data_IF_360253172217
#
_entry.id   IF_360253172217
#
_cell.length_a   1.000
_cell.length_b   1.000
_cell.length_c   1.000
_cell.angle_alpha   90.00
_cell.angle_beta   90.00
_cell.angle_gamma   90.00
#
_symmetry.space_group_name_H-M   'P 1'
#
loop_
_entity.id
_entity.type
_entity.pdbx_description
1 polymer ?
#
# COMPACT_ATOMS: atom_id res chain seq x y z
N UNK A 1 -3.82 -1.79 15.58
CA UNK A 1 -2.94 -2.68 16.30
C UNK A 1 -4.42 -3.01 17.05
N UNK A 2 -4.34 -1.75 18.15
CA UNK A 2 -5.06 -2.59 19.93
C UNK A 2 -6.56 -2.91 19.18
N UNK A 3 -7.18 -2.32 17.92
CA UNK A 3 -8.60 -2.87 17.84
C UNK A 3 -9.03 -3.90 17.46
N UNK A 4 -8.06 -4.62 16.75
CA UNK A 4 -7.97 -5.45 15.93
C UNK A 4 -7.22 -6.59 17.12
N UNK A 5 -6.59 -6.25 17.74
CA UNK A 5 -5.52 -7.14 18.83
C UNK A 5 -4.39 -7.80 18.26
N UNK A 6 -3.95 -7.03 17.13
CA UNK A 6 -2.57 -7.60 16.46
C UNK A 6 -1.54 -7.79 17.12
N UNK A 7 -0.55 -8.70 16.97
CA UNK A 7 0.38 -8.61 18.04
C UNK A 7 1.68 -7.87 17.18
N UNK A 8 1.56 -7.57 15.88
CA UNK A 8 2.54 -6.86 15.22
C UNK A 8 2.08 -5.54 13.88
N UNK A 9 2.16 -5.24 13.81
CA UNK A 9 2.04 -3.66 12.75
C UNK A 9 3.11 -3.25 11.73
N UNK A 10 3.74 -3.22 10.85
CA UNK A 10 4.63 -3.09 10.12
C UNK A 10 4.33 -1.76 8.71
N UNK A 11 5.12 -1.15 9.03
CA UNK A 11 5.38 0.25 7.79
C UNK A 11 6.63 -0.86 7.02
N UNK A 12 6.25 -0.08 5.21
CA UNK A 12 7.52 -0.41 3.92
C UNK A 12 8.38 0.75 4.70
N UNK A 13 8.33 1.27 5.17
CA UNK A 13 9.52 2.72 5.83
C UNK A 13 10.22 1.42 6.74
N UNK A 14 10.42 0.38 6.86
CA UNK A 14 11.22 -0.23 7.88
C UNK A 14 11.28 -0.27 9.59
N UNK A 15 9.43 0.18 9.77
CA UNK A 15 9.09 0.93 11.30
C UNK A 15 8.88 -0.52 11.36
N UNK A 16 8.24 -0.98 12.87
CA UNK A 16 7.97 -2.28 13.23
C UNK A 16 7.62 -1.67 14.55
N UNK A 17 6.03 -2.04 14.86
CA UNK A 17 5.46 -2.15 16.31
C UNK A 17 4.75 -3.82 16.50
N UNK A 18 5.55 -4.16 17.80
CA UNK A 18 5.15 -5.44 18.62
C UNK A 18 4.32 -4.59 20.06
N UNK A 19 3.29 -5.75 19.93
CA UNK A 19 2.48 -5.70 21.02
C UNK A 19 2.81 -6.70 21.59
N UNK A 20 2.04 -6.45 23.09
CA UNK A 20 2.83 -7.40 23.91
C UNK A 20 1.57 -8.49 24.12
N UNK A 21 2.53 -9.96 23.98
CA UNK A 21 3.79 -9.97 24.94
C UNK A 21 5.08 -9.53 24.45
N UNK A 22 5.05 -9.30 22.68
CA UNK A 22 6.36 -9.15 21.93
C UNK A 22 7.10 -7.81 22.07
N UNK A 23 6.35 -6.87 22.89
CA UNK A 23 6.58 -5.64 22.92
C UNK A 23 5.70 -4.35 23.24
N UNK A 24 5.79 -2.91 23.20
CA UNK A 24 4.59 -2.36 24.16
C UNK A 24 4.34 -1.45 23.58
N UNK A 25 3.79 -1.58 21.82
CA UNK A 25 3.33 -1.31 20.68
C UNK A 25 3.55 0.00 20.24
N UNK A 26 5.08 0.30 20.62
CA UNK A 26 5.67 1.56 19.77
C UNK A 26 6.56 1.14 18.80
N UNK A 27 7.25 2.27 18.16
CA UNK A 27 8.59 1.69 17.27
C UNK A 27 9.71 1.74 18.02
N UNK A 28 10.67 0.20 17.96
CA UNK A 28 11.53 0.21 18.60
C UNK A 28 12.36 -1.07 17.61
N UNK A 29 13.46 -0.37 17.41
CA UNK A 29 14.31 -1.11 16.40
C UNK A 29 15.08 -1.84 17.22
N UNK A 30 15.65 -1.89 18.36
CA UNK A 30 16.19 -3.02 19.07
C UNK A 30 15.61 -4.07 19.77
N UNK A 31 14.17 -3.86 19.98
CA UNK A 31 13.25 -5.36 20.29
C UNK A 31 13.05 -5.44 18.66
N UNK A 32 13.26 -4.56 17.73
CA UNK A 32 12.91 -5.58 16.27
C UNK A 32 13.86 -5.94 15.66
N UNK A 33 15.12 -6.22 16.17
CA UNK A 33 16.22 -6.76 15.83
C UNK A 33 16.63 -8.17 16.55
N UNK A 34 15.69 -7.61 17.92
CA UNK A 34 15.37 -9.20 19.03
C UNK A 34 14.40 -10.14 18.43
N UNK A 35 13.78 -9.60 17.79
CA UNK A 35 12.42 -10.82 17.42
C UNK A 35 13.54 -11.35 16.04
N UNK A 36 13.57 -10.69 15.05
CA UNK A 36 14.67 -11.46 14.07
C UNK A 36 15.33 -12.47 14.46
N UNK A 37 16.52 -11.86 15.39
CA UNK A 37 17.47 -12.99 15.81
C UNK A 37 16.50 -14.16 16.34
N UNK A 38 15.40 -14.22 17.35
CA UNK A 38 14.68 -14.64 17.55
C UNK A 38 14.28 -16.44 16.61
N UNK A 39 13.72 -15.13 15.41
CA UNK A 39 13.23 -16.15 14.20
C UNK A 39 14.45 -17.03 13.53
N UNK A 40 15.81 -16.39 12.93
CA UNK A 40 16.27 -17.22 12.91
C UNK A 40 17.25 -18.35 13.96
N UNK A 41 17.09 -17.84 15.03
CA UNK A 41 17.19 -19.17 16.57
C UNK A 41 16.30 -20.09 16.18
N UNK A 42 15.35 -19.87 16.02
CA UNK A 42 13.63 -20.92 16.19
C UNK A 42 13.96 -22.00 14.86
N UNK A 43 14.80 -21.79 13.89
CA UNK A 43 14.91 -22.39 12.68
C UNK A 43 16.15 -22.70 12.14
N UNK A 44 16.16 -23.84 11.12
CA UNK A 44 17.41 -24.22 10.69
C UNK A 44 17.65 -23.41 9.51
N UNK A 45 16.68 -22.67 9.18
CA UNK A 45 17.20 -21.88 7.75
C UNK A 45 17.60 -20.50 7.80
N UNK A 46 18.60 -19.94 6.58
CA UNK A 46 19.10 -18.81 6.30
C UNK A 46 17.64 -17.59 6.31
N UNK A 47 18.35 -16.67 6.76
CA UNK A 47 17.13 -15.22 6.37
C UNK A 47 16.86 -15.24 4.70
N UNK A 48 17.95 -15.70 3.75
CA UNK A 48 17.63 -15.55 2.55
C UNK A 48 16.94 -16.56 1.75
N UNK A 49 16.65 -17.62 2.49
CA UNK A 49 15.49 -19.16 2.50
C UNK A 49 14.70 -19.06 2.67
N UNK A 50 14.06 -18.15 4.06
CA UNK A 50 13.01 -18.04 4.17
C UNK A 50 12.73 -16.90 3.34
N UNK A 51 12.71 -15.68 3.28
CA UNK A 51 12.73 -14.42 1.87
C UNK A 51 12.17 -15.28 0.18
N UNK A 52 12.83 -16.33 -0.07
CA UNK A 52 12.91 -17.03 -1.05
C UNK A 52 11.80 -17.58 -1.28
N UNK A 53 11.33 -18.22 0.09
CA UNK A 53 10.01 -19.09 0.21
C UNK A 53 8.68 -18.19 0.00
N UNK A 54 8.39 -16.76 0.55
CA UNK A 54 7.59 -15.92 0.22
C UNK A 54 6.93 -15.86 -1.30
N UNK A 55 5.86 -15.65 -1.35
CA UNK A 55 5.54 -15.28 -2.99
C UNK A 55 5.76 -14.44 -3.47
N UNK A 56 6.00 -14.56 -4.70
CA UNK A 56 6.78 -13.52 -5.46
C UNK A 56 5.25 -12.25 -5.89
N UNK A 57 5.57 -11.22 -5.74
CA UNK A 57 4.71 -9.89 -5.87
C UNK A 57 5.06 -9.32 -7.37
N UNK A 58 4.79 -8.33 -7.34
CA UNK A 58 5.34 -7.18 -8.72
C UNK A 58 4.23 -5.82 -8.08
N UNK A 59 5.74 -4.87 -7.25
CA UNK A 59 5.05 -3.81 -6.47
C UNK A 59 5.90 -2.87 -7.19
N UNK A 60 5.21 -1.47 -7.14
CA UNK A 60 5.61 -0.07 -7.96
C UNK A 60 6.39 0.31 -6.57
N UNK A 61 7.54 1.01 -6.80
CA UNK A 61 8.44 2.24 -5.75
C UNK A 61 7.27 3.12 -5.30
N UNK A 62 6.97 3.56 -4.12
CA UNK A 62 6.23 4.42 -3.81
C UNK A 62 6.48 5.49 -4.78
N UNK A 63 5.23 5.88 -5.53
CA UNK A 63 5.54 7.08 -6.07
C UNK A 63 4.84 8.06 -5.57
N UNK A 64 5.22 9.40 -5.83
CA UNK A 64 4.91 10.73 -5.39
C UNK A 64 4.36 11.92 -6.28
N UNK A 65 3.01 12.16 -6.91
CA UNK A 65 2.85 12.30 -8.04
C UNK A 65 2.51 13.88 -7.37
N UNK A 66 3.28 15.03 -7.57
CA UNK A 66 2.81 16.48 -7.13
C UNK A 66 1.23 16.97 -7.02
N UNK A 67 0.62 17.50 -5.54
CA UNK A 67 -0.24 17.83 -5.62
C UNK A 67 -0.21 19.21 -4.34
N UNK A 68 -0.71 20.23 -4.61
CA UNK A 68 -0.60 21.19 -4.01
C UNK A 68 -1.35 20.50 -2.46
N UNK A 69 -0.59 21.31 -1.31
CA UNK A 69 -1.25 20.86 0.00
C UNK A 69 -2.18 21.48 0.45
N UNK A 70 -3.12 22.46 -0.44
CA UNK A 70 -4.47 23.45 -0.12
C UNK A 70 -5.99 22.19 -0.71
N UNK A 71 -5.25 21.07 -1.58
CA UNK A 71 -5.66 20.73 -2.46
C UNK A 71 -5.85 18.81 -2.55
N UNK A 72 -4.74 18.34 -1.61
CA UNK A 72 -4.28 17.06 -1.65
C UNK A 72 -5.29 15.79 -1.23
N UNK A 73 -6.34 16.83 -0.25
CA UNK A 73 -6.64 16.20 0.50
C UNK A 73 -8.24 16.23 0.10
N UNK A 74 -8.91 17.25 -0.44
CA UNK A 74 -10.17 17.34 -1.61
C UNK A 74 -9.77 16.03 -2.82
N UNK A 75 -8.83 16.08 -3.02
CA UNK A 75 -8.48 14.97 -4.21
C UNK A 75 -8.41 13.73 -3.91
N UNK A 76 -8.14 13.18 -3.05
CA UNK A 76 -7.82 12.07 -2.15
C UNK A 76 -9.48 11.84 -1.97
N UNK A 77 -10.35 12.93 -1.13
CA UNK A 77 -11.90 12.43 -1.00
C UNK A 77 -12.52 12.02 -2.30
N UNK A 78 -12.65 13.37 -3.01
CA UNK A 78 -13.03 12.63 -4.11
C UNK A 78 -12.73 11.75 -5.45
N UNK A 79 -11.44 10.89 -5.12
CA UNK A 79 -11.28 9.81 -5.94
C UNK A 79 -11.88 8.38 -4.63
N UNK A 80 -11.78 8.91 -3.39
CA UNK A 80 -12.46 7.39 -2.65
C UNK A 80 -13.80 7.61 -3.29
N UNK A 81 -14.76 8.42 -2.96
CA UNK A 81 -16.27 8.65 -3.71
C UNK A 81 -16.11 7.84 -5.14
N UNK A 82 -15.39 8.16 -6.19
CA UNK A 82 -15.19 7.29 -7.53
C UNK A 82 -14.92 6.26 -7.18
N UNK A 83 -14.00 5.45 -6.49
CA UNK A 83 -13.26 4.11 -6.29
C UNK A 83 -14.72 3.43 -5.79
N UNK A 84 -15.40 4.00 -4.53
CA UNK A 84 -16.03 3.47 -4.15
C UNK A 84 -17.29 3.21 -5.36
N UNK A 85 -17.90 4.67 -6.07
CA UNK A 85 -18.81 4.15 -7.42
C UNK A 85 -18.46 3.06 -8.11
N UNK A 86 -17.44 3.06 -8.31
CA UNK A 86 -16.65 2.12 -9.45
C UNK A 86 -17.08 0.53 -8.96
N UNK A 87 -16.95 0.30 -7.38
CA UNK A 87 -17.38 -0.68 -7.16
C UNK A 87 -18.48 -1.17 -6.91
N UNK A 88 -19.64 -0.04 -6.80
CA UNK A 88 -20.75 -0.35 -6.23
C UNK A 88 -21.58 -0.58 -7.88
N UNK A 89 -20.68 -0.02 -9.27
CA UNK A 89 -21.44 0.01 -10.44
C UNK A 89 -20.23 -1.85 -11.24
N UNK A 90 -19.78 -2.20 -10.01
CA UNK A 90 -19.30 -3.77 -10.99
C UNK A 90 -18.45 -3.14 -12.05
N UNK A 91 -17.58 -2.08 -11.85
CA UNK A 91 -16.75 -1.75 -13.09
C UNK A 91 -15.67 -2.40 -12.80
N UNK A 92 -15.04 -3.11 -14.08
CA UNK A 92 -14.07 -4.23 -13.66
C UNK A 92 -12.64 -2.75 -14.29
N UNK A 93 -11.37 -3.37 -13.43
CA UNK A 93 -10.10 -3.13 -13.71
C UNK A 93 -9.45 -4.00 -14.43
N UNK A 94 -8.59 -4.05 -15.75
CA UNK A 94 -8.20 -5.10 -16.63
C UNK A 94 -8.88 -6.67 -16.16
N UNK A 95 -9.95 -6.17 -16.70
CA UNK A 95 -11.30 -7.44 -16.62
C UNK A 95 -11.13 -7.82 -15.01
N UNK A 96 -10.73 -7.55 -14.03
CA UNK A 96 -11.36 -7.80 -11.99
C UNK A 96 -11.93 -6.65 -11.82
N UNK A 97 -13.11 -7.52 -10.72
CA UNK A 97 -13.63 -6.63 -10.23
C UNK A 97 -12.86 -6.33 -9.03
N UNK A 98 -13.44 -5.47 -8.44
CA UNK A 98 -12.96 -4.45 -6.93
C UNK A 98 -14.23 -5.52 -5.80
N UNK A 99 -13.30 -6.15 -5.23
CA UNK A 99 -13.50 -7.18 -4.05
C UNK A 99 -13.48 -6.32 -2.45
N UNK A 100 -12.74 -5.32 -2.61
CA UNK A 100 -12.16 -4.66 -1.28
C UNK A 100 -12.05 -3.31 -1.47
N UNK A 101 -12.59 -2.39 -0.59
CA UNK A 101 -12.00 -0.90 -0.20
C UNK A 101 -11.90 -1.04 1.60
N UNK A 102 -10.59 -0.13 1.62
CA UNK A 102 -10.11 0.30 2.50
C UNK A 102 -10.30 2.19 2.66
N UNK A 103 -10.83 2.92 3.62
CA UNK A 103 -10.69 4.22 3.42
C UNK A 103 -10.28 4.69 4.57
N UNK A 104 -9.19 4.46 5.47
CA UNK A 104 -8.89 4.69 6.93
C UNK A 104 -8.21 6.24 6.33
N UNK A 105 -7.10 6.53 5.27
CA UNK A 105 -6.20 7.35 5.02
C UNK A 105 -6.10 7.84 3.58
N UNK A 106 -7.39 7.74 2.61
CA UNK A 106 -6.91 7.80 1.37
C UNK A 106 -7.85 6.08 1.07
N UNK A 107 -7.54 6.10 0.03
CA UNK A 107 -8.25 4.57 -1.10
C UNK A 107 -7.16 3.73 -0.82
N UNK A 108 -7.75 2.22 -0.26
CA UNK A 108 -6.90 1.21 -1.07
C UNK A 108 -8.17 0.29 -1.90
N UNK A 109 -7.54 -0.14 -2.96
CA UNK A 109 -9.07 -1.18 -3.05
C UNK A 109 -8.36 -2.31 -3.36
N UNK A 110 -8.82 -3.62 -3.57
CA UNK A 110 -8.31 -4.99 -3.92
C UNK A 110 -9.03 -5.83 -5.22
N UNK A 111 -8.57 -6.41 -5.38
CA UNK A 111 -9.19 -7.25 -6.95
C UNK A 111 -9.04 -8.30 -7.09
N UNK A 112 -10.26 -8.65 -7.55
CA UNK A 112 -10.34 -10.86 -7.74
C UNK A 112 -9.05 -11.45 -7.73
N UNK A 113 -8.32 -11.09 -7.86
CA UNK A 113 -6.53 -12.00 -8.45
C UNK A 113 -5.72 -11.64 -6.82
N UNK A 114 -6.42 -10.70 -5.97
CA UNK A 114 -5.36 -10.57 -5.05
C UNK A 114 -4.34 -9.03 -5.35
N UNK A 115 -4.60 -8.45 -6.11
CA UNK A 115 -3.88 -7.15 -6.76
C UNK A 115 -4.59 -6.40 -6.52
N UNK A 116 -3.64 -5.40 -6.04
CA UNK A 116 -4.27 -4.02 -4.68
C UNK A 116 -3.78 -2.39 -5.86
N UNK A 117 -4.64 -1.63 -5.34
CA UNK A 117 -3.95 0.11 -5.59
C UNK A 117 -4.20 0.67 -4.36
N UNK A 118 -3.23 1.71 -3.97
CA UNK A 118 -3.54 2.75 -3.15
C UNK A 118 -3.28 4.49 -3.36
N UNK A 119 -3.97 5.31 -2.94
CA UNK A 119 -3.74 6.69 -3.44
C UNK A 119 -4.20 6.87 -1.96
N UNK A 120 -3.37 7.94 -1.52
CA UNK A 120 -3.31 8.73 -0.12
C UNK A 120 -2.84 10.15 -0.33
N UNK A 121 -3.38 11.08 0.59
CA UNK A 121 -2.41 12.22 0.55
C UNK A 121 -1.35 12.10 1.44
N UNK A 122 0.33 12.69 1.20
CA UNK A 122 1.30 13.12 1.96
C UNK A 122 0.97 13.54 3.15
N UNK A 123 1.36 13.10 4.25
CA UNK A 123 1.68 13.64 5.78
C UNK A 123 2.18 15.13 5.35
N UNK A 124 3.94 14.78 5.26
CA UNK A 124 4.79 15.83 4.95
C UNK A 124 5.15 16.33 3.78
N UNK A 125 4.50 15.81 2.64
CA UNK A 125 5.02 16.72 1.30
C UNK A 125 3.35 17.34 0.48
N UNK A 126 3.81 17.91 -0.53
CA UNK A 126 2.98 18.44 -1.32
C UNK A 126 3.15 17.84 -2.42
N UNK A 127 2.11 16.30 -2.26
CA UNK A 127 2.09 15.08 -2.94
C UNK A 127 1.13 14.17 -2.47
N UNK A 128 0.49 13.44 -3.54
CA UNK A 128 -0.09 11.94 -3.27
C UNK A 128 0.95 10.87 -3.12
N UNK A 129 0.46 9.44 -2.73
CA UNK A 129 1.20 8.48 -2.30
C UNK A 129 0.42 7.49 -3.55
N UNK A 130 1.27 6.81 -4.23
CA UNK A 130 0.42 6.19 -5.07
C UNK A 130 1.42 4.67 -4.80
N UNK A 131 0.58 3.50 -4.93
CA UNK A 131 1.39 2.02 -4.63
C UNK A 131 0.71 1.63 -5.19
N UNK A 132 1.17 0.36 -6.27
CA UNK A 132 0.41 -0.53 -6.65
C UNK A 132 0.97 -2.14 -7.04
N UNK A 133 0.40 -3.21 -6.83
CA UNK A 133 0.85 -4.26 -6.45
C UNK A 133 0.28 -4.86 -7.40
N UNK A 134 0.68 -6.10 -7.99
CA UNK A 134 0.14 -7.52 -8.59
C UNK A 134 0.99 -8.68 -8.12
N UNK A 135 -0.30 -9.63 -7.78
CA UNK A 135 -0.17 -11.54 -7.18
C UNK A 135 0.53 -12.08 -8.55
N UNK A 136 -0.10 -11.10 -9.43
CA UNK A 136 0.17 -12.30 -11.01
C UNK A 136 1.47 -11.81 -11.73
N UNK A 137 1.55 -10.62 -12.48
CA UNK A 137 2.54 -9.93 -13.30
C UNK A 137 2.66 -8.42 -12.92
N UNK A 138 3.64 -8.29 -13.55
CA UNK A 138 4.33 -6.90 -13.88
C UNK A 138 3.58 -6.50 -14.54
N UNK A 139 3.49 -6.63 -15.76
CA UNK A 139 2.01 -6.50 -16.31
C UNK A 139 0.77 -5.76 -15.64
N UNK A 140 0.25 -6.70 -15.15
CA UNK A 140 -1.04 -6.32 -13.75
C UNK A 140 -0.70 -5.09 -13.64
N UNK A 141 0.68 -5.54 -12.87
CA UNK A 141 0.81 -4.26 -11.95
C UNK A 141 0.52 -2.97 -12.23
N UNK A 142 1.12 -2.92 -13.62
CA UNK A 142 1.41 -1.55 -14.68
C UNK A 142 0.04 -0.84 -15.30
N UNK A 143 -1.25 -1.90 -15.85
CA UNK A 143 -2.54 -1.49 -16.02
C UNK A 143 -2.78 -1.17 -14.51
N UNK A 144 -2.94 -1.64 -13.42
CA UNK A 144 -3.49 -1.23 -12.24
C UNK A 144 -2.91 0.39 -12.06
N UNK A 145 -1.59 0.60 -12.14
CA UNK A 145 -1.04 1.68 -11.99
C UNK A 145 -1.34 2.75 -13.41
N UNK A 146 -1.50 2.51 -14.09
CA UNK A 146 -2.17 3.17 -15.74
C UNK A 146 -3.76 3.53 -15.01
N UNK A 147 -4.72 2.82 -15.31
CA UNK A 147 -5.75 2.80 -13.94
C UNK A 147 -5.97 4.51 -13.24
N UNK A 148 -4.76 3.96 -12.14
CA UNK A 148 -4.68 5.40 -11.19
C UNK A 148 -4.35 6.65 -11.64
N UNK A 149 -3.39 6.46 -12.58
CA UNK A 149 -3.05 7.73 -13.12
C UNK A 149 -3.81 8.57 -13.88
N UNK A 150 -5.18 7.63 -14.58
CA UNK A 150 -5.86 7.93 -16.00
C UNK A 150 -6.35 8.63 -14.16
N UNK A 151 -6.97 8.12 -13.13
CA UNK A 151 -8.13 8.82 -12.25
C UNK A 151 -7.44 10.14 -11.53
N UNK A 152 -6.26 10.35 -11.54
CA UNK A 152 -5.09 11.36 -11.39
C UNK A 152 -5.13 12.46 -11.88
N UNK A 153 -5.23 12.11 -13.36
CA UNK A 153 -5.29 13.29 -14.29
C UNK A 153 -6.36 13.75 -14.33
N UNK A 154 -7.63 13.24 -14.47
CA UNK A 154 -9.19 13.59 -15.02
C UNK A 154 -8.62 14.49 -13.82
N UNK A 155 -8.57 14.76 -12.43
CA UNK A 155 -8.88 15.82 -11.42
C UNK A 155 -8.09 17.32 -11.73
N UNK A 156 -7.18 17.19 -12.69
CA UNK A 156 -6.77 18.20 -13.79
C UNK A 156 -5.95 19.16 -12.18
N UNK A 157 -5.76 18.05 -11.24
CA UNK A 157 -5.09 18.90 -10.06
C UNK A 157 -3.43 18.35 -9.54
N UNK A 158 -3.40 17.45 -10.20
CA UNK A 158 -2.19 16.35 -10.01
C UNK A 158 -1.23 16.15 -11.12
N UNK A 159 -0.15 16.77 -10.68
CA UNK A 159 1.50 17.30 -11.50
C UNK A 159 2.18 16.01 -11.96
N UNK A 160 3.40 15.83 -11.95
CA UNK A 160 4.07 14.69 -12.27
C UNK A 160 4.63 13.90 -11.23
N UNK A 161 5.10 12.79 -11.43
CA UNK A 161 5.36 11.72 -10.57
C UNK A 161 6.91 12.17 -10.19
N UNK A 162 7.88 11.78 -8.75
CA UNK A 162 8.97 11.84 -8.11
C UNK A 162 9.57 10.84 -9.54
N UNK A 163 9.54 10.02 -9.35
CA UNK A 163 9.57 8.71 -10.53
C UNK A 163 9.32 8.29 -11.55
N UNK A 164 9.70 7.29 -12.37
CA UNK A 164 8.96 6.55 -13.78
C UNK A 164 9.22 5.51 -13.28
N UNK A 165 7.75 4.74 -13.89
CA UNK A 165 7.73 3.09 -13.47
C UNK A 165 8.61 2.45 -14.51
#
# INVERSE_FOLDING_TARGET
MNEVKALAGFEKSGHFFFNQPLGFGYDDGINSAIQVCRLLDSQDKKISEIINELPKTYQTPTMAPFCKDEEKYKVVESLVKKVLKLKANNTKIDNQKITDILTVNGVRFSLEDGSWGLIRASSNKPSLVVVTESTTSDNRKKKIFEFIDNLLKNTGKVGEYDQKI
#
